data_IF_498723912897
#
_entry.id   IF_498723912897
#
_cell.length_a   1.000
_cell.length_b   1.000
_cell.length_c   1.000
_cell.angle_alpha   90.00
_cell.angle_beta   90.00
_cell.angle_gamma   90.00
#
_symmetry.space_group_name_H-M   'P 1'
#
loop_
_entity.id
_entity.type
_entity.pdbx_description
1 polymer ?
#
# COMPACT_ATOMS: atom_id res chain seq x y z
N UNK A 1 23.91 5.25 -42.72
CA UNK A 1 23.95 4.82 -41.00
C UNK A 1 24.09 3.79 -40.46
N UNK A 2 24.73 3.95 -39.34
CA UNK A 2 25.40 3.04 -38.19
C UNK A 2 23.79 2.64 -36.94
N UNK A 3 24.06 1.30 -37.77
CA UNK A 3 22.66 0.96 -36.85
C UNK A 3 22.74 0.80 -34.97
N UNK A 4 21.82 1.65 -34.38
CA UNK A 4 22.19 1.96 -33.17
C UNK A 4 21.31 0.31 -32.73
N UNK A 5 21.73 0.25 -31.22
CA UNK A 5 20.47 -1.31 -30.56
C UNK A 5 19.37 -0.19 -29.81
N UNK A 6 18.43 -0.68 -29.94
CA UNK A 6 17.17 -0.19 -29.43
C UNK A 6 16.84 -1.45 -28.16
N UNK A 7 16.69 -1.06 -26.81
CA UNK A 7 16.80 -2.04 -25.74
C UNK A 7 15.36 -1.47 -24.97
N UNK A 8 14.60 -2.26 -24.82
CA UNK A 8 13.24 -1.89 -24.03
C UNK A 8 13.45 -1.63 -22.72
N UNK A 9 12.96 -0.81 -21.65
CA UNK A 9 13.06 -0.56 -20.58
C UNK A 9 12.35 -1.87 -19.69
N UNK A 10 12.15 -1.80 -18.40
CA UNK A 10 11.34 -2.37 -17.73
C UNK A 10 10.13 -1.68 -17.24
N UNK A 11 9.06 -1.74 -16.99
CA UNK A 11 7.85 -1.21 -16.16
C UNK A 11 8.67 -0.67 -14.54
N UNK A 12 8.10 0.59 -14.22
CA UNK A 12 8.67 1.57 -12.96
C UNK A 12 8.99 0.59 -11.81
N UNK A 13 7.72 -0.13 -11.45
CA UNK A 13 8.04 -1.17 -9.92
C UNK A 13 8.51 -2.30 -10.29
N UNK A 14 8.98 -3.03 -11.25
CA UNK A 14 9.47 -3.80 -11.74
C UNK A 14 11.34 -3.35 -12.30
N UNK A 15 11.53 -2.26 -12.59
CA UNK A 15 12.91 -1.45 -12.86
C UNK A 15 13.34 -1.25 -11.45
N UNK A 16 12.50 -0.95 -10.97
CA UNK A 16 12.77 -0.54 -9.00
C UNK A 16 13.08 -1.45 -8.18
N UNK A 17 12.38 -2.44 -8.22
CA UNK A 17 12.68 -3.66 -8.16
C UNK A 17 14.06 -4.52 -7.60
N UNK A 18 14.58 -4.59 -9.05
CA UNK A 18 15.72 -4.73 -9.53
C UNK A 18 17.23 -3.95 -9.03
N UNK A 19 16.87 -2.53 -8.51
CA UNK A 19 17.16 -1.41 -7.92
C UNK A 19 17.43 -1.93 -6.70
N UNK A 20 16.51 -2.19 -5.97
CA UNK A 20 16.17 -2.81 -4.78
C UNK A 20 16.70 -4.39 -4.85
N UNK A 21 17.37 -4.77 -5.36
CA UNK A 21 17.48 -6.46 -5.10
C UNK A 21 16.74 -7.20 -4.74
N UNK A 22 15.37 -6.87 -5.50
CA UNK A 22 14.20 -7.69 -5.07
C UNK A 22 14.31 -8.43 -6.81
N UNK A 23 14.74 -9.62 -6.86
CA UNK A 23 14.58 -10.48 -8.19
C UNK A 23 14.33 -11.84 -8.25
N UNK A 24 14.22 -12.56 -6.94
CA UNK A 24 13.95 -13.74 -6.70
C UNK A 24 12.97 -13.86 -6.17
N UNK A 25 12.11 -14.90 -6.68
CA UNK A 25 10.82 -15.55 -5.86
C UNK A 25 10.96 -15.84 -4.58
N UNK A 26 9.75 -15.26 -4.17
CA UNK A 26 9.42 -15.13 -2.58
C UNK A 26 10.07 -13.40 -1.94
N UNK A 27 10.81 -13.04 -2.22
CA UNK A 27 11.35 -11.69 -2.10
C UNK A 27 9.80 -10.78 -2.73
N UNK A 28 10.03 -9.92 -1.57
CA UNK A 28 8.97 -8.90 -1.58
C UNK A 28 9.76 -6.95 -1.41
N UNK A 29 8.46 -6.75 -2.17
CA UNK A 29 9.01 -4.64 -0.90
C UNK A 29 7.89 -4.12 -0.96
N UNK A 30 7.80 -3.22 -0.21
CA UNK A 30 6.43 -2.25 -0.03
C UNK A 30 6.49 -1.10 -0.24
N UNK A 31 6.37 -0.76 -1.20
CA UNK A 31 6.56 1.02 -2.04
C UNK A 31 5.43 1.47 -0.95
N UNK A 32 5.71 2.96 -0.46
CA UNK A 32 4.81 3.60 0.30
C UNK A 32 5.37 5.19 -0.31
N UNK A 33 4.02 5.79 -0.79
CA UNK A 33 4.48 7.06 -1.23
C UNK A 33 2.55 7.65 -1.09
N UNK A 34 2.08 8.15 -2.48
CA UNK A 34 0.40 8.69 -2.05
C UNK A 34 -0.28 7.50 -1.90
N UNK A 35 0.14 6.51 -3.22
CA UNK A 35 -0.61 4.82 -2.71
C UNK A 35 0.40 4.35 -2.39
N UNK A 36 0.16 2.50 -2.02
CA UNK A 36 1.06 1.78 -1.32
C UNK A 36 0.67 0.81 -2.61
N UNK A 37 1.72 0.09 -2.62
CA UNK A 37 1.96 -1.31 -3.56
C UNK A 37 2.58 -1.88 -2.38
N UNK A 38 2.53 -3.11 -2.63
CA UNK A 38 2.95 -4.82 -2.29
C UNK A 38 3.35 -5.19 -3.46
N UNK A 39 4.66 -5.41 -3.83
CA UNK A 39 4.94 -6.15 -5.03
C UNK A 39 6.20 -7.61 -4.15
N UNK A 40 5.85 -8.85 -5.51
CA UNK A 40 6.10 -10.18 -4.55
C UNK A 40 6.57 -10.36 -6.11
N UNK A 41 8.07 -11.24 -6.28
CA UNK A 41 8.88 -11.74 -7.22
C UNK A 41 7.69 -13.47 -7.20
N UNK A 42 7.39 -14.03 -8.09
CA UNK A 42 6.50 -14.91 -8.06
C UNK A 42 7.70 -16.11 -9.66
N UNK A 43 7.47 -17.44 -9.37
CA UNK A 43 8.18 -18.22 -9.86
C UNK A 43 7.66 -18.58 -11.23
N UNK A 44 6.20 -17.89 -11.65
CA UNK A 44 5.60 -18.46 -12.83
C UNK A 44 4.60 -17.05 -12.69
N UNK A 45 3.81 -17.23 -13.67
CA UNK A 45 2.89 -16.41 -13.72
C UNK A 45 1.64 -16.80 -13.17
N UNK A 46 0.85 -16.11 -12.00
CA UNK A 46 -0.11 -16.28 -11.70
C UNK A 46 -1.22 -15.07 -11.36
N UNK A 47 -2.40 -15.64 -11.15
CA UNK A 47 -3.69 -14.47 -11.63
C UNK A 47 -4.62 -14.59 -10.45
N UNK A 48 -5.12 -13.30 -9.55
CA UNK A 48 -6.33 -12.90 -9.03
C UNK A 48 -7.39 -11.86 -9.46
N UNK A 49 -7.81 -12.19 -10.60
CA UNK A 49 -8.52 -11.00 -10.66
C UNK A 49 -9.94 -10.06 -10.46
N UNK A 50 -10.07 -11.66 -9.30
CA UNK A 50 -11.71 -11.09 -8.31
C UNK A 50 -11.09 -9.91 -7.18
N UNK A 51 -9.76 -9.80 -6.72
CA UNK A 51 -9.21 -9.36 -5.45
C UNK A 51 -8.03 -8.35 -6.71
N UNK A 52 -8.63 -8.33 -8.21
CA UNK A 52 -7.83 -6.61 -8.47
C UNK A 52 -5.81 -7.03 -8.43
N UNK A 53 -5.84 -8.26 -8.33
CA UNK A 53 -3.82 -8.40 -8.11
C UNK A 53 -3.66 -7.94 -9.44
N UNK A 54 -2.49 -7.82 -9.63
CA UNK A 54 -1.88 -6.91 -10.96
C UNK A 54 -0.70 -8.61 -11.09
N UNK A 55 -0.66 -8.80 -12.28
CA UNK A 55 0.71 -10.14 -12.80
C UNK A 55 1.10 -9.34 -13.99
N UNK A 56 2.41 -9.19 -13.69
CA UNK A 56 3.31 -8.85 -14.45
C UNK A 56 4.70 -9.50 -15.17
N UNK A 57 5.07 -9.74 -16.23
CA UNK A 57 6.39 -9.73 -16.41
C UNK A 57 7.42 -9.02 -15.53
N UNK A 58 8.42 -9.13 -14.89
CA UNK A 58 9.34 -8.80 -13.90
C UNK A 58 10.30 -8.61 -15.25
N UNK A 59 11.40 -7.06 -14.95
CA UNK A 59 12.58 -6.99 -15.86
C UNK A 59 13.12 -8.07 -16.17
N UNK A 60 13.45 -9.20 -15.34
CA UNK A 60 14.25 -9.63 -15.56
C UNK A 60 13.92 -10.85 -16.28
N UNK A 61 14.46 -11.50 -17.45
CA UNK A 61 14.45 -13.14 -18.44
C UNK A 61 13.08 -14.00 -17.48
N UNK A 62 12.62 -14.45 -18.06
CA UNK A 62 11.38 -15.42 -17.05
C UNK A 62 11.27 -15.39 -15.80
N UNK A 63 10.67 -14.18 -15.39
CA UNK A 63 10.67 -13.78 -13.82
C UNK A 63 9.04 -13.37 -14.03
N UNK A 64 8.52 -13.13 -13.06
CA UNK A 64 7.59 -12.82 -13.23
C UNK A 64 6.78 -12.37 -11.50
N UNK A 65 6.02 -11.36 -11.46
CA UNK A 65 5.53 -10.57 -10.21
C UNK A 65 4.04 -9.98 -9.85
N UNK A 66 3.40 -9.95 -8.78
CA UNK A 66 2.32 -9.79 -8.17
C UNK A 66 2.49 -8.24 -7.74
N UNK A 67 1.53 -7.57 -7.65
CA UNK A 67 1.61 -6.24 -6.91
C UNK A 67 -0.11 -6.27 -6.20
N UNK A 68 0.00 -5.99 -5.38
CA UNK A 68 -1.38 -4.94 -4.81
C UNK A 68 -1.33 -3.85 -4.85
N UNK A 69 -2.26 -2.67 -5.17
CA UNK A 69 -2.34 -1.78 -5.14
C UNK A 69 -3.10 -0.64 -4.05
N UNK A 70 -2.99 -0.31 -2.92
CA UNK A 70 -3.91 0.34 -2.43
C UNK A 70 -3.60 2.06 -2.70
N UNK A 71 -4.74 2.96 -3.44
CA UNK A 71 -4.90 3.79 -3.61
C UNK A 71 -4.60 5.07 -3.11
N UNK A 72 -4.76 4.51 -1.54
CA UNK A 72 -4.64 6.15 -0.55
C UNK A 72 -3.77 5.94 0.51
N UNK A 73 -2.14 5.64 0.63
CA UNK A 73 -1.25 5.35 1.39
C UNK A 73 -0.76 6.83 2.32
N UNK A 74 0.09 6.39 2.21
CA UNK A 74 1.44 8.15 2.84
C UNK A 74 -0.13 9.33 2.41
N UNK A 75 -0.65 9.19 1.67
CA UNK A 75 -1.54 10.13 1.05
C UNK A 75 -2.81 10.56 2.37
N UNK A 76 -2.98 9.38 3.14
CA UNK A 76 -4.16 9.59 4.13
C UNK A 76 -3.85 10.18 5.38
N UNK A 77 -2.11 10.39 5.32
CA UNK A 77 -1.97 11.12 6.95
C UNK A 77 -1.26 12.50 6.48
N UNK A 78 -0.98 12.66 4.93
CA UNK A 78 -0.75 13.93 4.76
C UNK A 78 -1.93 14.88 4.43
N UNK A 79 -3.27 13.91 3.91
CA UNK A 79 -4.63 14.79 3.70
C UNK A 79 -5.22 14.91 5.29
N UNK A 80 -5.18 14.15 6.16
CA UNK A 80 -5.48 13.96 7.94
C UNK A 80 -4.83 15.03 8.36
N UNK A 81 -3.42 15.45 8.32
CA UNK A 81 -2.66 16.45 8.61
C UNK A 81 -2.80 17.91 8.29
N UNK A 82 -2.71 18.39 6.84
CA UNK A 82 -3.44 19.20 5.99
C UNK A 82 -4.83 19.86 6.26
N UNK A 83 -5.71 18.96 6.23
CA UNK A 83 -7.15 19.04 5.92
C UNK A 83 -8.00 19.21 7.03
N UNK A 84 -8.04 17.80 7.94
CA UNK A 84 -8.53 17.83 9.03
C UNK A 84 -8.03 18.60 10.00
N UNK A 85 -6.63 18.22 10.73
CA UNK A 85 -6.25 18.69 12.30
C UNK A 85 -4.98 19.72 11.99
N UNK A 86 -4.65 20.32 10.82
CA UNK A 86 -3.99 21.42 10.59
C UNK A 86 -2.61 21.53 11.43
N UNK A 87 -2.08 20.18 11.55
CA UNK A 87 -1.10 20.08 11.85
C UNK A 87 -0.13 19.30 11.31
N UNK A 88 1.22 19.90 11.36
CA UNK A 88 2.32 19.16 10.53
C UNK A 88 2.67 17.47 11.04
N UNK A 89 2.67 17.15 9.74
CA UNK A 89 2.95 15.33 9.52
C UNK A 89 3.89 15.13 10.98
N UNK A 90 5.02 16.00 10.91
CA UNK A 90 6.36 15.38 11.77
C UNK A 90 6.04 15.49 13.36
N UNK A 91 5.08 17.06 13.67
CA UNK A 91 4.52 16.95 15.01
C UNK A 91 3.27 15.46 15.59
N UNK A 92 2.41 15.15 14.15
CA UNK A 92 2.03 14.19 14.56
C UNK A 92 2.51 13.05 14.79
N UNK A 93 3.67 12.42 14.32
CA UNK A 93 4.33 11.45 14.54
C UNK A 93 5.06 11.51 15.66
N UNK A 94 5.91 12.87 16.56
CA UNK A 94 6.38 12.99 17.19
C UNK A 94 5.31 12.57 18.70
N UNK A 95 4.07 12.84 17.85
CA UNK A 95 3.53 12.63 19.64
C UNK A 95 3.19 11.42 20.01
N UNK A 96 3.31 10.86 19.19
CA UNK A 96 3.28 9.16 18.88
C UNK A 96 4.47 8.00 19.67
N UNK A 97 5.32 8.29 20.48
CA UNK A 97 6.20 7.72 20.54
C UNK A 97 5.88 7.20 21.52
N UNK A 98 4.92 7.33 22.55
CA UNK A 98 4.70 6.59 23.67
C UNK A 98 3.76 5.21 23.52
N UNK A 99 2.93 5.64 22.05
CA UNK A 99 1.91 4.37 21.64
C UNK A 99 0.75 5.21 22.30
N UNK A 100 -0.65 4.43 22.00
CA UNK A 100 -1.76 4.68 22.41
C UNK A 100 -1.66 4.46 23.70
N UNK A 101 -2.72 5.44 24.49
CA UNK A 101 -2.92 5.08 26.14
C UNK A 101 -3.83 3.55 25.87
N UNK A 102 -4.69 3.89 25.33
CA UNK A 102 -6.06 2.24 24.97
C UNK A 102 -5.97 2.13 23.56
N UNK A 103 -5.22 1.27 23.27
CA UNK A 103 -5.20 0.35 21.58
C UNK A 103 -6.25 -0.22 21.69
N UNK A 104 -6.59 -0.98 22.41
CA UNK A 104 -8.63 -1.44 22.22
C UNK A 104 -9.41 -0.79 22.17
N UNK A 105 -9.25 0.39 22.17
CA UNK A 105 -10.34 1.82 21.92
C UNK A 105 -9.73 2.65 20.70
N UNK A 106 -9.26 2.32 19.73
CA UNK A 106 -8.91 3.28 18.60
C UNK A 106 -10.16 2.97 18.19
N UNK A 107 -10.66 4.50 16.98
CA UNK A 107 -11.33 4.06 16.21
C UNK A 107 -10.92 3.24 14.81
N UNK A 108 -11.60 2.58 14.18
CA UNK A 108 -11.30 1.82 13.00
C UNK A 108 -11.21 3.31 11.75
N UNK A 109 -10.00 3.10 10.94
CA UNK A 109 -10.45 4.05 9.98
C UNK A 109 -10.16 3.60 8.65
N UNK A 110 -11.23 3.54 7.60
CA UNK A 110 -10.85 3.07 6.31
C UNK A 110 -10.50 3.98 5.43
N UNK A 111 -9.01 3.65 4.80
CA UNK A 111 -8.15 4.36 4.17
C UNK A 111 -8.89 5.11 2.95
N UNK A 112 -9.94 4.59 2.01
CA UNK A 112 -10.51 4.41 1.07
C UNK A 112 -10.62 5.82 0.28
N UNK A 113 -10.23 7.10 0.38
CA UNK A 113 -10.05 8.61 0.11
C UNK A 113 -10.41 8.85 -1.47
N UNK A 114 -10.02 8.12 -2.40
CA UNK A 114 -10.15 7.59 -3.64
C UNK A 114 -10.72 6.35 -4.35
N UNK A 115 -11.49 5.81 -3.81
CA UNK A 115 -11.99 4.59 -4.05
C UNK A 115 -10.84 3.40 -3.57
N UNK A 116 -11.33 2.47 -3.70
CA UNK A 116 -9.64 1.16 -3.30
C UNK A 116 -9.46 0.21 -4.85
N UNK A 117 -8.65 -0.01 -5.05
CA UNK A 117 -7.87 -0.90 -6.35
C UNK A 117 -8.16 -2.62 -5.47
N UNK A 118 -7.12 -2.66 -4.66
CA UNK A 118 -7.03 -4.35 -4.47
C UNK A 118 -7.12 -4.33 -2.62
N UNK A 119 -7.91 -4.92 -2.43
CA UNK A 119 -8.69 -6.27 -2.85
C UNK A 119 -10.19 -5.98 -3.54
N UNK A 120 -10.62 -4.59 -3.31
CA UNK A 120 -12.46 -4.45 -3.03
C UNK A 120 -12.30 -4.23 -4.48
N UNK A 121 -11.59 -3.52 -5.47
CA UNK A 121 -11.95 -3.09 -7.27
C UNK A 121 -13.13 -2.47 -7.35
N UNK A 122 -13.37 -1.52 -6.10
CA UNK A 122 -14.51 -0.37 -6.19
C UNK A 122 -14.04 1.31 -6.05
N UNK A 123 -14.04 1.86 -7.15
CA UNK A 123 -13.91 2.97 -6.98
C UNK A 123 -14.53 4.12 -6.59
N UNK A 124 -15.66 3.58 -6.13
CA UNK A 124 -16.79 4.24 -5.49
C UNK A 124 -16.37 4.61 -3.48
N UNK A 125 -15.81 3.59 -3.23
CA UNK A 125 -15.52 3.43 -1.99
C UNK A 125 -14.72 4.59 -1.46
N UNK A 126 -14.98 5.44 -0.31
CA UNK A 126 -14.71 6.14 0.74
C UNK A 126 -14.39 6.40 2.14
N UNK A 127 -13.21 6.81 2.33
CA UNK A 127 -13.12 7.08 3.79
C UNK A 127 -13.68 7.16 4.93
N UNK A 128 -13.80 6.45 6.20
CA UNK A 128 -14.42 6.13 7.45
C UNK A 128 -13.62 6.29 8.14
N UNK A 129 -14.36 7.01 9.54
CA UNK A 129 -13.82 6.48 10.45
C UNK A 129 -15.28 5.74 11.30
N UNK A 130 -14.91 4.34 12.21
CA UNK A 130 -16.31 3.75 12.33
C UNK A 130 -15.57 4.10 14.56
N UNK A 131 -16.56 4.12 15.12
CA UNK A 131 -16.02 3.95 16.80
C UNK A 131 -15.65 4.97 17.32
N UNK A 132 -15.94 6.08 16.42
CA UNK A 132 -15.94 7.31 17.28
C UNK A 132 -16.77 7.90 18.73
N UNK A 133 -16.06 7.98 19.73
CA UNK A 133 -16.48 8.52 20.85
C UNK A 133 -16.11 10.09 21.66
N UNK A 134 -16.47 10.63 22.61
CA UNK A 134 -16.38 11.98 23.36
C UNK A 134 -14.40 11.98 23.32
N UNK A 135 -14.03 10.58 24.03
CA UNK A 135 -12.42 10.71 24.75
C UNK A 135 -11.50 10.40 22.98
N UNK A 136 -12.08 10.15 21.92
CA UNK A 136 -11.44 10.38 20.76
C UNK A 136 -10.89 11.49 20.47
N UNK A 137 -9.62 11.78 20.69
CA UNK A 137 -8.33 12.44 20.93
C UNK A 137 -7.88 12.68 19.43
N UNK A 138 -6.86 13.79 18.79
CA UNK A 138 -6.17 13.88 17.80
C UNK A 138 -5.20 12.70 17.89
N UNK A 139 -4.57 12.19 18.90
CA UNK A 139 -3.37 10.86 19.09
C UNK A 139 -4.20 9.63 18.01
N UNK A 140 -5.43 9.91 19.15
CA UNK A 140 -5.94 8.07 18.63
C UNK A 140 -6.44 8.16 17.19
N UNK A 141 -6.81 9.22 16.73
CA UNK A 141 -7.17 9.70 15.44
C UNK A 141 -5.93 9.45 14.36
N UNK A 142 -4.96 9.97 14.89
CA UNK A 142 -3.54 9.72 14.05
C UNK A 142 -2.90 7.86 14.37
N UNK A 143 -3.33 7.60 15.23
CA UNK A 143 -3.03 6.08 15.38
C UNK A 143 -3.62 5.26 14.23
N UNK A 144 -5.05 5.47 14.20
CA UNK A 144 -6.23 4.75 12.94
C UNK A 144 -5.97 4.92 12.10
N UNK A 145 -5.64 6.42 11.26
CA UNK A 145 -5.15 6.68 10.40
C UNK A 145 -3.88 5.76 9.86
N UNK A 146 -2.58 5.59 10.92
CA UNK A 146 -1.66 4.91 10.25
C UNK A 146 -1.90 3.30 10.13
N UNK A 147 -3.12 2.62 11.10
CA UNK A 147 -3.76 1.64 11.02
C UNK A 147 -4.34 1.00 10.24
N UNK A 148 -5.16 1.90 9.90
CA UNK A 148 -6.37 1.71 8.51
C UNK A 148 -5.36 1.39 7.41
N UNK A 149 -3.94 2.55 7.05
CA UNK A 149 -3.51 1.91 5.69
C UNK A 149 -2.59 0.47 6.21
N UNK A 150 -2.60 0.22 7.30
CA UNK A 150 -1.28 -0.61 7.49
C UNK A 150 -2.49 -2.26 6.84
N UNK A 151 -3.73 -2.04 7.70
CA UNK A 151 -4.46 -2.89 7.46
C UNK A 151 -4.89 -3.22 6.33
N UNK A 152 -5.29 -2.01 5.00
CA UNK A 152 -5.34 -1.91 3.74
C UNK A 152 -3.99 -2.84 2.78
N UNK A 153 -2.72 -2.03 3.10
CA UNK A 153 -1.50 -3.08 2.74
C UNK A 153 -1.65 -4.55 2.68
N UNK A 154 -1.67 -4.80 4.53
CA UNK A 154 -1.75 -5.94 5.00
C UNK A 154 -2.86 -6.97 4.07
N UNK A 155 -4.35 -6.52 3.53
CA UNK A 155 -5.26 -6.96 3.03
C UNK A 155 -4.71 -7.21 1.59
N UNK A 156 -3.84 -6.27 1.02
CA UNK A 156 -3.33 -6.52 -0.19
C UNK A 156 -2.02 -7.57 -0.26
N UNK A 157 -1.41 -7.96 0.53
CA UNK A 157 -0.69 -9.32 0.79
C UNK A 157 -1.06 -10.11 0.82
N UNK A 158 -2.00 -10.18 1.75
CA UNK A 158 -3.29 -11.58 1.76
C UNK A 158 -3.70 -12.04 0.46
N UNK A 159 -4.35 -10.97 -0.52
CA UNK A 159 -4.85 -10.97 -1.99
C UNK A 159 -3.79 -11.89 -2.71
N UNK A 160 -2.60 -11.39 -2.80
CA UNK A 160 -1.29 -12.18 -3.14
C UNK A 160 -1.00 -13.42 -3.19
N UNK A 161 -0.59 -13.70 -1.70
CA UNK A 161 -0.75 -14.80 -0.75
C UNK A 161 -1.82 -15.98 -1.00
N UNK A 162 -2.73 -15.39 -1.62
CA UNK A 162 -4.43 -15.98 -2.23
C UNK A 162 -3.99 -16.00 -3.25
N UNK A 163 -3.24 -15.90 -3.96
CA UNK A 163 -3.21 -15.80 -5.59
C UNK A 163 -2.28 -17.16 -6.06
N UNK A 164 -1.60 -17.78 -4.83
CA UNK A 164 -0.53 -18.83 -5.00
C UNK A 164 1.01 -18.83 -4.40
N UNK A 165 0.91 -17.10 -4.06
CA UNK A 165 2.61 -16.71 -3.85
C UNK A 165 2.97 -17.35 -2.87
N UNK A 166 4.23 -18.17 -2.82
CA UNK A 166 4.82 -18.56 -1.60
C UNK A 166 5.94 -17.72 -1.03
#
# INVERSE_FOLDING_TARGET
>A
MQAVPLIAGGGDNAAGAVGAGIVHPGQAMLSLGTSGVYFAVSDGFLANPQSAVHSFCHALPNTWHLMSVTLSAASCLQWYAEHIVKTPVATLLADLDQGPENSEQLPLFLPYLSGERTPHNNPNAKGVWFGLDYNTDQKALTYSVLEGVSFALFQGAAALHASGLK
#
